data_IF_214509380325
#
_entry.id   IF_214509380325
#
_cell.length_a   1.000
_cell.length_b   1.000
_cell.length_c   1.000
_cell.angle_alpha   90.00
_cell.angle_beta   90.00
_cell.angle_gamma   90.00
#
_symmetry.space_group_name_H-M   'P 1'
#
loop_
_entity.id
_entity.type
_entity.pdbx_description
1 polymer ?
#
# COMPACT_ATOMS: atom_id res chain seq x y z
N UNK A 1 17.41 9.03 -18.97
CA UNK A 1 17.74 8.64 -17.84
C UNK A 1 16.81 7.53 -17.90
N UNK A 2 15.56 8.01 -17.99
CA UNK A 2 14.23 7.00 -17.83
C UNK A 2 14.27 5.86 -18.17
N UNK A 3 14.64 6.02 -20.21
CA UNK A 3 14.86 4.77 -20.72
C UNK A 3 15.92 4.22 -20.45
N UNK A 4 17.11 4.67 -19.67
CA UNK A 4 18.26 3.50 -19.38
C UNK A 4 17.55 2.61 -18.08
N UNK A 5 17.07 3.12 -17.18
CA UNK A 5 16.51 2.90 -15.91
C UNK A 5 15.31 1.73 -16.29
N UNK A 6 14.59 1.52 -17.33
CA UNK A 6 12.97 1.22 -17.55
C UNK A 6 14.18 -0.48 -18.38
N UNK A 7 15.06 -0.45 -18.57
CA UNK A 7 15.94 -1.64 -19.47
C UNK A 7 16.59 -2.56 -17.88
N UNK A 8 17.24 -1.55 -16.94
CA UNK A 8 18.49 -2.46 -15.88
C UNK A 8 17.28 -2.96 -14.59
N UNK A 9 16.15 -2.09 -14.86
CA UNK A 9 14.99 -2.23 -13.70
C UNK A 9 13.98 -2.72 -14.08
N UNK A 10 13.40 -3.09 -14.72
CA UNK A 10 11.83 -3.51 -15.17
C UNK A 10 10.87 -3.83 -13.93
N UNK A 11 9.35 -2.96 -14.31
CA UNK A 11 8.20 -3.16 -13.46
C UNK A 11 8.49 -1.94 -12.48
N UNK A 12 9.10 -1.06 -12.20
CA UNK A 12 9.40 0.24 -11.46
C UNK A 12 8.92 1.21 -12.25
N UNK A 13 8.16 2.18 -11.88
CA UNK A 13 7.61 3.40 -12.34
C UNK A 13 8.17 4.45 -11.62
N UNK A 14 9.03 5.22 -12.95
CA UNK A 14 9.22 5.91 -12.16
C UNK A 14 9.17 7.97 -12.19
N UNK A 15 9.19 8.40 -11.54
CA UNK A 15 9.24 9.92 -11.53
C UNK A 15 10.22 11.00 -10.87
N UNK A 16 10.85 12.13 -11.48
CA UNK A 16 11.60 12.82 -11.30
C UNK A 16 11.02 14.34 -10.72
N UNK A 17 11.61 14.62 -9.28
CA UNK A 17 11.35 15.85 -8.38
C UNK A 17 12.63 16.38 -7.87
N UNK A 18 12.31 17.72 -7.69
CA UNK A 18 13.00 18.05 -6.53
C UNK A 18 13.01 18.19 -4.99
N UNK A 19 13.83 18.08 -3.88
CA UNK A 19 13.67 17.50 -2.77
C UNK A 19 12.95 19.13 -1.93
N UNK A 20 12.51 19.57 -1.70
CA UNK A 20 12.42 20.83 -1.36
C UNK A 20 11.09 20.84 -1.91
N UNK A 21 10.29 21.13 -3.29
CA UNK A 21 9.32 20.55 -4.31
C UNK A 21 8.46 19.86 -3.70
N UNK A 22 8.99 18.63 -3.86
CA UNK A 22 8.48 17.19 -3.14
C UNK A 22 7.77 17.56 -2.12
N UNK A 23 8.86 18.26 -0.84
CA UNK A 23 7.83 18.56 0.41
C UNK A 23 6.64 19.00 0.41
N UNK A 24 6.69 20.36 -0.36
CA UNK A 24 5.56 21.14 -0.50
C UNK A 24 4.32 20.58 -0.76
N UNK A 25 4.79 19.81 -2.04
CA UNK A 25 3.70 19.40 -2.55
C UNK A 25 3.05 17.90 -1.94
N UNK A 26 3.77 17.13 -1.15
CA UNK A 26 3.25 16.42 -0.37
C UNK A 26 2.42 17.00 0.65
N UNK A 27 3.05 17.97 1.55
CA UNK A 27 2.04 18.67 2.23
C UNK A 27 0.80 19.83 1.97
N UNK A 28 1.05 20.18 1.06
CA UNK A 28 -0.13 21.15 0.49
C UNK A 28 -1.39 20.10 -0.33
N UNK A 29 -1.37 19.27 -1.45
CA UNK A 29 -1.52 18.84 -1.68
C UNK A 29 -1.91 16.88 -1.69
N UNK A 30 -0.92 16.58 -0.70
CA UNK A 30 -1.04 15.32 0.00
C UNK A 30 -0.80 14.10 -1.60
N UNK A 31 -0.04 14.54 -2.38
CA UNK A 31 0.00 13.83 -3.42
C UNK A 31 1.66 14.34 -3.92
N UNK A 32 2.61 13.19 -4.66
CA UNK A 32 3.75 13.49 -4.76
C UNK A 32 4.42 13.87 -5.88
N UNK A 33 3.25 14.52 -6.86
CA UNK A 33 3.30 15.16 -8.45
C UNK A 33 2.91 16.33 -8.47
N UNK A 34 3.16 16.95 -9.13
CA UNK A 34 2.56 18.33 -9.63
C UNK A 34 0.73 18.47 -9.70
N UNK A 35 0.37 17.08 -10.15
CA UNK A 35 -0.94 17.28 -10.38
C UNK A 35 -1.47 15.78 -9.93
N UNK A 36 -2.36 16.01 -8.77
CA UNK A 36 -3.11 15.03 -8.22
C UNK A 36 -4.47 14.44 -8.68
N UNK A 37 -5.17 13.63 -9.13
CA UNK A 37 -6.25 12.78 -9.50
C UNK A 37 -6.86 12.20 -8.44
N UNK A 38 -7.55 12.22 -7.06
CA UNK A 38 -8.27 11.75 -6.45
C UNK A 38 -9.89 11.29 -6.49
N UNK A 39 -10.08 9.98 -6.92
CA UNK A 39 -11.41 9.13 -6.97
C UNK A 39 -12.05 9.20 -5.12
N UNK A 40 -12.99 8.90 -4.92
CA UNK A 40 -13.88 8.76 -4.37
C UNK A 40 -15.17 7.82 -4.49
N UNK A 41 -15.06 6.89 -3.32
CA UNK A 41 -15.80 5.89 -3.29
C UNK A 41 -16.04 4.95 -2.42
N UNK A 42 -16.91 3.90 -2.23
CA UNK A 42 -16.96 2.88 -1.53
C UNK A 42 -16.51 1.42 -1.29
N UNK A 43 -16.56 1.49 -2.93
CA UNK A 43 -15.42 -0.44 -3.99
C UNK A 43 -14.44 0.40 -4.21
N UNK A 44 -13.17 -0.36 -3.51
CA UNK A 44 -11.52 0.00 -3.95
C UNK A 44 -11.51 -0.67 -5.15
N UNK A 45 -12.20 -1.48 -5.86
CA UNK A 45 -11.83 -2.65 -6.55
C UNK A 45 -12.38 -1.87 -8.48
N UNK A 46 -13.72 -1.35 -7.95
CA UNK A 46 -14.19 -0.32 -8.91
C UNK A 46 -13.44 1.38 -8.93
N UNK A 47 -12.91 1.65 -7.53
CA UNK A 47 -11.69 2.72 -7.94
C UNK A 47 -10.97 2.90 -8.51
N UNK A 48 -9.85 1.15 -8.21
CA UNK A 48 -8.84 0.90 -9.22
C UNK A 48 -9.20 0.93 -10.60
N UNK A 49 -10.00 0.19 -10.78
CA UNK A 49 -10.75 -0.29 -12.12
C UNK A 49 -10.62 1.38 -13.07
N UNK A 50 -11.44 2.22 -11.99
CA UNK A 50 -11.32 3.23 -12.76
C UNK A 50 -10.11 4.17 -13.07
N UNK A 51 -9.01 4.07 -12.30
CA UNK A 51 -7.79 4.92 -12.27
C UNK A 51 -7.18 4.60 -13.01
N UNK A 52 -7.11 2.98 -13.26
CA UNK A 52 -6.80 2.58 -14.57
C UNK A 52 -6.83 3.34 -16.05
N UNK A 53 -8.23 3.62 -16.16
CA UNK A 53 -8.91 4.03 -17.13
C UNK A 53 -8.63 5.67 -17.42
N UNK A 54 -8.50 6.49 -16.25
CA UNK A 54 -8.10 7.41 -15.97
C UNK A 54 -6.84 7.71 -16.70
N UNK A 55 -6.21 6.87 -16.20
CA UNK A 55 -4.42 6.58 -16.60
C UNK A 55 -3.94 6.26 -18.06
N UNK A 56 -4.89 5.58 -18.58
CA UNK A 56 -4.69 5.25 -19.84
C UNK A 56 -5.43 6.75 -20.71
N UNK A 57 -6.68 6.97 -20.08
CA UNK A 57 -6.95 8.45 -20.72
C UNK A 57 -5.81 9.27 -20.61
N UNK A 58 -5.03 9.56 -19.57
CA UNK A 58 -4.14 11.19 -19.89
C UNK A 58 -2.84 10.28 -20.48
N UNK A 59 -2.22 9.37 -20.53
CA UNK A 59 -0.85 9.06 -20.95
C UNK A 59 -1.23 9.28 -22.84
N UNK A 60 -2.22 9.59 -23.14
CA UNK A 60 -2.22 10.35 -24.34
C UNK A 60 -2.50 11.58 -24.51
N UNK A 61 -2.10 12.62 -23.46
CA UNK A 61 -2.28 13.75 -23.12
C UNK A 61 -0.62 14.39 -23.67
N UNK A 62 -0.37 15.03 -24.58
CA UNK A 62 0.71 15.74 -24.78
C UNK A 62 1.06 17.16 -23.38
N UNK A 63 1.99 16.21 -23.09
CA UNK A 63 2.86 16.96 -22.06
C UNK A 63 2.96 16.23 -20.83
N UNK A 64 1.78 15.06 -20.81
CA UNK A 64 1.73 14.12 -19.59
C UNK A 64 2.95 13.57 -19.27
N UNK A 65 3.39 13.80 -18.74
CA UNK A 65 4.61 13.05 -18.10
C UNK A 65 4.67 12.23 -16.70
N UNK A 66 5.28 10.61 -16.38
CA UNK A 66 4.86 9.78 -14.85
C UNK A 66 3.66 9.48 -14.86
N UNK A 67 2.97 9.35 -15.23
CA UNK A 67 1.49 9.33 -15.29
C UNK A 67 1.09 7.77 -14.21
N UNK A 68 1.24 7.77 -13.17
CA UNK A 68 1.11 6.50 -12.46
C UNK A 68 -0.01 6.84 -11.69
N UNK A 69 -0.37 5.34 -11.34
CA UNK A 69 -1.70 4.37 -10.41
C UNK A 69 -1.29 4.44 -9.08
N UNK A 70 -1.49 4.91 -7.84
CA UNK A 70 -1.19 4.84 -7.33
C UNK A 70 -1.79 2.96 -6.45
N UNK A 71 -1.04 2.08 -6.17
CA UNK A 71 -1.19 0.99 -5.75
C UNK A 71 -1.94 0.53 -4.19
N UNK A 72 -3.40 0.16 -4.46
CA UNK A 72 -3.70 0.64 -3.54
C UNK A 72 -4.39 -1.10 -2.65
N UNK A 73 -3.40 -2.08 -3.33
CA UNK A 73 -2.94 -3.38 -2.60
C UNK A 73 -1.91 -4.30 -3.18
N UNK A 74 -2.18 -5.59 -3.31
CA UNK A 74 -1.30 -6.77 -3.67
C UNK A 74 -0.20 -7.62 -2.53
N UNK A 75 -0.25 -6.51 -1.00
CA UNK A 75 0.63 -7.11 -0.25
C UNK A 75 0.09 -8.56 0.37
N UNK A 76 0.29 -9.84 -0.32
CA UNK A 76 -0.27 -11.03 0.90
C UNK A 76 -0.09 -11.18 2.21
N UNK A 77 -1.38 -10.94 2.27
CA UNK A 77 -1.35 -10.96 4.25
C UNK A 77 -2.20 -12.74 4.15
N UNK A 78 -1.55 -13.34 5.27
CA UNK A 78 -1.97 -14.71 6.40
C UNK A 78 -2.59 -14.07 7.67
N UNK A 79 -3.92 -14.55 6.77
CA UNK A 79 -5.34 -14.56 7.41
C UNK A 79 -5.82 -15.81 8.23
N UNK A 80 -5.75 -15.54 9.55
CA UNK A 80 -6.15 -16.85 10.65
C UNK A 80 -7.62 -16.45 11.01
N UNK A 81 -8.63 -17.21 10.55
CA UNK A 81 -10.22 -17.14 10.72
C UNK A 81 -9.91 -18.34 11.91
N UNK A 82 -10.54 -18.73 13.31
CA UNK A 82 -10.81 -19.12 14.13
C UNK A 82 -11.73 -19.66 14.55
N UNK A 83 -12.19 -21.05 13.71
CA UNK A 83 -13.19 -21.51 14.57
C UNK A 83 -13.79 -22.07 15.39
N UNK A 84 -15.15 -20.70 16.03
CA UNK A 84 -15.61 -20.97 17.35
C UNK A 84 -15.91 -22.28 17.62
N UNK A 85 -16.53 -23.01 16.96
CA UNK A 85 -17.13 -24.55 17.33
C UNK A 85 -16.37 -25.54 17.08
N UNK A 86 -15.21 -25.36 16.65
CA UNK A 86 -14.47 -26.13 16.66
C UNK A 86 -13.19 -26.28 17.86
N UNK A 87 -13.08 -24.98 18.46
CA UNK A 87 -12.02 -24.81 19.16
C UNK A 87 -13.04 -24.92 20.65
N UNK A 88 -14.57 -24.53 20.84
CA UNK A 88 -14.89 -24.80 22.16
C UNK A 88 -15.25 -26.77 22.21
N UNK A 89 -15.20 -27.19 21.40
CA UNK A 89 -15.32 -29.08 21.30
C UNK A 89 -13.87 -29.60 22.09
N UNK A 90 -12.97 -28.59 21.77
CA UNK A 90 -11.59 -28.15 22.35
C UNK A 90 -11.27 -27.77 23.79
N UNK A 91 -12.46 -27.38 24.46
CA UNK A 91 -12.52 -26.55 25.41
C UNK A 91 -11.19 -25.60 24.99
N UNK A 92 -10.75 -25.01 24.18
CA UNK A 92 -9.55 -24.24 24.26
C UNK A 92 -10.84 -22.62 24.43
N UNK A 93 -9.87 -21.62 24.78
CA UNK A 93 -10.29 -20.57 24.63
C UNK A 93 -10.34 -19.41 23.44
N UNK A 94 -10.46 -18.79 22.28
CA UNK A 94 -10.18 -18.15 20.85
C UNK A 94 -9.29 -17.31 21.07
N UNK A 95 -8.81 -16.90 22.82
CA UNK A 95 -8.23 -15.61 22.72
C UNK A 95 -6.53 -16.41 22.84
N UNK A 96 -6.21 -17.57 23.24
CA UNK A 96 -5.38 -18.44 23.55
C UNK A 96 -4.88 -18.91 21.85
N UNK A 97 -5.32 -18.92 21.12
CA UNK A 97 -5.39 -19.22 19.95
C UNK A 97 -4.77 -18.03 19.06
N UNK A 98 -5.13 -16.99 19.34
CA UNK A 98 -5.05 -15.65 18.75
C UNK A 98 -3.71 -14.91 19.62
N UNK A 99 -3.53 -15.46 21.21
CA UNK A 99 -2.01 -15.06 21.56
C UNK A 99 -0.87 -15.94 20.85
N UNK A 100 -1.47 -17.34 20.74
CA UNK A 100 -0.33 -18.33 20.34
C UNK A 100 -0.15 -17.50 18.27
N UNK A 101 -0.95 -17.28 17.78
CA UNK A 101 -0.72 -16.71 16.36
C UNK A 101 0.13 -14.94 16.08
N UNK A 102 -0.25 -14.32 17.45
CA UNK A 102 0.41 -12.92 17.61
C UNK A 102 1.99 -13.16 17.81
N UNK A 103 2.20 -14.37 18.37
CA UNK A 103 3.66 -14.34 18.61
C UNK A 103 4.60 -14.77 17.44
N UNK A 104 3.78 -15.35 16.13
CA UNK A 104 4.61 -15.27 15.19
C UNK A 104 5.33 -13.84 14.79
N UNK A 105 4.78 -12.69 14.85
CA UNK A 105 5.22 -11.49 14.38
C UNK A 105 6.27 -10.78 15.61
N UNK A 106 6.13 -11.75 16.67
CA UNK A 106 6.89 -11.16 17.63
C UNK A 106 6.07 -10.16 18.99
N UNK A 107 6.20 -11.26 20.28
CA UNK A 107 5.31 -9.99 21.26
C UNK A 107 6.65 -9.58 22.25
N UNK A 108 6.02 -8.42 22.40
CA UNK A 108 7.18 -7.34 23.55
C UNK A 108 6.30 -7.66 24.95
N UNK A 109 7.33 -8.63 25.63
CA UNK A 109 6.98 -8.94 27.37
C UNK A 109 7.25 -7.99 28.25
N UNK A 110 8.09 -6.90 27.79
CA UNK A 110 8.76 -5.90 28.51
C UNK A 110 9.99 -5.00 27.99
N UNK A 111 10.29 -4.07 28.85
CA UNK A 111 11.86 -3.08 28.76
C UNK A 111 12.76 -3.06 29.58
N UNK A 112 13.92 -3.82 29.01
CA UNK A 112 15.09 -4.01 30.35
C UNK A 112 15.96 -2.53 29.82
N UNK A 113 15.89 -1.32 31.14
CA UNK A 113 16.42 0.22 31.17
C UNK A 113 18.13 -0.56 31.65
N UNK A 114 18.90 -0.33 30.61
CA UNK A 114 20.45 -0.41 31.01
C UNK A 114 21.02 1.70 31.21
N UNK A 115 21.85 1.78 32.06
CA UNK A 115 21.69 3.17 32.22
C UNK A 115 22.92 3.78 31.45
#
# INVERSE_FOLDING_TARGET
MERALEAEVPANAYSFSQPIELRVAELVAGVKSDLGISLYGDDLDLLRAKAEEVSKALSRVPGAADVSVEQTGGLPCLRVVVDRAAVARHGVNVRDVLDAVAVIGGKEVGQVYEG
#
